data_IF_368039671414
#
_entry.id   IF_368039671414
#
_cell.length_a   1.000
_cell.length_b   1.000
_cell.length_c   1.000
_cell.angle_alpha   90.00
_cell.angle_beta   90.00
_cell.angle_gamma   90.00
#
_symmetry.space_group_name_H-M   'P 1'
#
loop_
_entity.id
_entity.type
_entity.pdbx_description
1 polymer ?
#
# COMPACT_ATOMS: atom_id res chain seq x y z
N UNK A 1 17.16 15.55 23.47
CA UNK A 1 16.21 15.32 24.51
C UNK A 1 15.17 14.85 24.12
N UNK A 2 14.44 13.92 25.42
CA UNK A 2 12.61 13.21 25.25
C UNK A 2 11.68 14.35 25.41
N UNK A 3 11.93 15.50 25.84
CA UNK A 3 11.41 16.13 25.56
C UNK A 3 10.47 17.29 24.73
N UNK A 4 11.48 17.20 23.44
CA UNK A 4 11.00 17.44 21.87
C UNK A 4 10.40 16.58 21.09
N UNK A 5 10.62 15.27 21.85
CA UNK A 5 10.00 14.13 21.34
C UNK A 5 8.36 14.15 21.19
N UNK A 6 8.07 13.85 22.66
CA UNK A 6 6.71 14.15 23.88
C UNK A 6 5.94 15.80 23.26
N UNK A 7 6.08 16.59 22.77
CA UNK A 7 5.61 17.71 22.26
C UNK A 7 5.36 17.65 20.76
N UNK A 8 6.28 16.94 20.17
CA UNK A 8 5.87 16.79 18.55
C UNK A 8 4.57 15.49 18.77
N UNK A 9 4.60 14.65 19.37
CA UNK A 9 3.94 13.18 19.24
C UNK A 9 2.47 14.08 19.74
N UNK A 10 2.68 14.74 20.84
CA UNK A 10 0.98 15.49 21.35
C UNK A 10 -0.03 16.18 20.68
N UNK A 11 1.50 16.96 19.18
CA UNK A 11 0.80 17.68 18.56
C UNK A 11 0.23 17.00 17.47
N UNK A 12 0.85 16.10 16.78
CA UNK A 12 0.92 14.95 16.03
C UNK A 12 -0.67 14.46 16.19
N UNK A 13 -0.81 13.69 17.40
CA UNK A 13 -2.40 13.60 18.12
C UNK A 13 -3.10 14.28 17.97
N UNK A 14 -2.81 15.91 18.19
CA UNK A 14 -4.29 16.85 17.88
C UNK A 14 -5.01 16.89 16.79
N UNK A 15 -3.67 17.09 15.54
CA UNK A 15 -3.91 17.39 14.41
C UNK A 15 -4.32 16.16 13.78
N UNK A 16 -4.30 14.67 13.59
CA UNK A 16 -4.83 13.71 13.72
C UNK A 16 -6.34 13.45 14.48
N UNK A 17 -6.32 14.08 15.29
CA UNK A 17 -7.76 14.09 16.19
C UNK A 17 -8.63 14.71 14.96
N UNK A 18 -8.39 15.87 14.80
CA UNK A 18 -9.03 17.34 14.30
C UNK A 18 -9.74 16.35 12.60
N UNK A 19 -8.94 15.32 11.86
CA UNK A 19 -9.27 14.98 10.18
C UNK A 19 -9.68 14.22 10.59
N UNK A 20 -9.71 12.86 11.47
CA UNK A 20 -9.84 11.66 11.21
C UNK A 20 -11.73 11.59 11.74
N UNK A 21 -12.31 13.04 12.20
CA UNK A 21 -13.59 13.33 12.30
C UNK A 21 -14.15 13.64 10.57
N UNK A 22 -13.38 14.06 9.70
CA UNK A 22 -13.37 15.13 8.73
C UNK A 22 -13.31 13.78 7.53
N UNK A 23 -12.73 12.91 7.27
CA UNK A 23 -12.55 11.90 6.03
C UNK A 23 -11.61 10.60 6.48
N UNK A 24 -11.80 9.87 6.38
CA UNK A 24 -11.28 8.13 6.64
C UNK A 24 -9.64 8.84 6.67
N UNK A 25 -9.03 8.22 7.74
CA UNK A 25 -7.22 8.38 7.49
C UNK A 25 -7.15 6.53 7.37
N UNK A 26 -5.48 6.67 6.37
CA UNK A 26 -4.85 5.44 6.44
C UNK A 26 -3.86 5.63 6.95
N UNK A 27 -2.94 4.93 8.09
CA UNK A 27 -2.00 5.44 8.98
C UNK A 27 -1.19 4.31 8.59
N UNK A 28 0.42 4.92 8.29
CA UNK A 28 1.60 3.95 7.29
C UNK A 28 2.55 4.16 8.69
N UNK A 29 2.53 2.35 9.28
CA UNK A 29 3.26 2.07 10.23
C UNK A 29 3.67 0.76 10.60
N UNK A 30 4.55 -0.25 11.07
CA UNK A 30 4.99 -1.70 11.33
C UNK A 30 4.97 -1.66 12.81
N UNK A 31 4.36 -0.80 13.73
CA UNK A 31 4.50 -1.18 15.08
C UNK A 31 3.65 -1.13 15.28
N UNK A 32 3.03 -2.00 16.57
CA UNK A 32 1.79 -2.20 17.03
C UNK A 32 1.07 -1.06 17.83
N UNK A 33 2.19 -0.71 18.89
CA UNK A 33 2.05 0.15 19.77
C UNK A 33 1.23 1.37 18.65
N UNK A 34 2.04 2.09 17.78
CA UNK A 34 1.52 2.97 16.81
C UNK A 34 0.26 2.84 16.02
N UNK A 35 0.34 1.67 16.07
CA UNK A 35 -1.47 1.24 15.03
C UNK A 35 -2.49 1.05 16.27
N UNK A 36 -2.33 0.63 17.60
CA UNK A 36 -3.29 0.85 18.56
C UNK A 36 -3.35 1.92 19.15
N UNK A 37 -2.91 3.21 18.89
CA UNK A 37 -2.64 4.18 19.16
C UNK A 37 -3.63 5.22 18.21
N UNK A 38 -3.08 4.72 16.94
CA UNK A 38 -4.05 5.75 15.84
C UNK A 38 -5.10 5.16 15.80
N UNK A 39 -6.00 4.08 16.07
CA UNK A 39 -7.03 3.09 16.02
C UNK A 39 -7.79 3.98 17.11
N UNK A 40 -7.42 4.01 18.47
CA UNK A 40 -7.84 4.66 19.47
C UNK A 40 -8.16 6.01 19.41
N UNK A 41 -7.72 7.06 18.56
CA UNK A 41 -7.82 8.07 17.57
C UNK A 41 -8.94 8.02 16.64
N UNK A 42 -9.08 7.21 15.84
CA UNK A 42 -10.22 7.16 15.11
C UNK A 42 -9.86 6.73 13.60
N UNK A 43 -8.70 6.42 13.60
CA UNK A 43 -7.81 5.64 12.56
C UNK A 43 -8.78 4.54 11.55
N UNK A 44 -8.97 4.50 10.23
CA UNK A 44 -9.88 3.57 9.83
C UNK A 44 -9.02 2.43 8.72
N UNK A 45 -8.04 2.62 8.52
CA UNK A 45 -6.93 1.50 7.68
C UNK A 45 -5.55 1.99 8.05
N UNK A 46 -5.03 0.61 8.41
CA UNK A 46 -3.84 0.42 8.52
C UNK A 46 -2.88 -0.21 7.45
N UNK A 47 -1.47 0.46 7.27
CA UNK A 47 -0.84 0.04 6.26
C UNK A 47 0.46 0.00 6.51
N UNK A 48 0.73 -1.58 6.55
CA UNK A 48 1.84 -2.19 6.83
C UNK A 48 3.00 -2.67 6.12
N UNK A 49 3.58 -2.18 5.72
CA UNK A 49 4.72 -2.15 4.31
C UNK A 49 5.50 -3.13 4.74
N UNK A 50 5.67 -3.80 6.11
CA UNK A 50 6.81 -5.29 6.58
C UNK A 50 5.78 -6.49 6.04
N UNK A 51 4.60 -6.14 5.56
CA UNK A 51 3.99 -7.64 5.30
C UNK A 51 3.58 -8.25 6.78
N UNK A 52 3.64 -7.65 8.09
CA UNK A 52 3.01 -7.84 9.06
C UNK A 52 4.11 -9.00 9.95
N UNK A 53 5.74 -8.56 9.44
CA UNK A 53 6.75 -9.56 9.72
C UNK A 53 8.07 -8.22 10.80
N UNK A 54 7.34 -7.46 10.92
CA UNK A 54 8.34 -6.72 11.91
C UNK A 54 7.96 -6.43 13.57
N UNK A 55 6.90 -6.72 13.73
CA UNK A 55 6.38 -6.69 14.95
C UNK A 55 5.37 -7.68 15.27
N UNK A 56 5.76 -9.14 16.16
CA UNK A 56 4.78 -10.06 16.13
C UNK A 56 3.38 -9.76 17.02
N UNK A 57 3.38 -8.15 17.69
CA UNK A 57 2.19 -7.83 18.64
C UNK A 57 0.97 -7.77 17.33
N UNK A 58 1.18 -6.89 16.15
CA UNK A 58 0.84 -6.07 14.74
C UNK A 58 -0.79 -7.15 14.97
N UNK A 59 -0.86 -8.75 14.54
CA UNK A 59 -1.68 -9.60 14.27
C UNK A 59 -3.03 -9.56 15.42
N UNK A 60 -2.23 -9.18 16.70
CA UNK A 60 -3.40 -9.31 18.22
C UNK A 60 -4.13 -7.88 17.90
N UNK A 61 -3.09 -7.04 17.91
CA UNK A 61 -3.56 -5.72 17.34
C UNK A 61 -5.00 -5.55 16.57
N UNK A 62 -4.81 -5.84 15.21
CA UNK A 62 -5.45 -6.45 14.40
C UNK A 62 -6.87 -7.27 14.47
N UNK A 63 -6.49 -7.97 14.96
CA UNK A 63 -7.67 -9.17 15.47
C UNK A 63 -8.24 -8.64 16.45
N UNK A 64 -7.69 -7.62 17.27
CA UNK A 64 -8.95 -7.19 18.57
C UNK A 64 -9.48 -5.99 18.43
N UNK A 65 -9.11 -5.01 17.45
CA UNK A 65 -9.79 -3.67 16.64
C UNK A 65 -10.62 -4.23 15.46
N UNK A 66 -10.29 -5.53 14.97
CA UNK A 66 -11.03 -5.58 13.79
C UNK A 66 -11.46 -4.17 12.59
N UNK A 67 -10.10 -3.98 12.62
CA UNK A 67 -9.62 -2.92 11.20
C UNK A 67 -9.08 -3.71 10.52
N UNK A 68 -9.68 -2.36 9.10
CA UNK A 68 -9.07 -2.86 7.92
C UNK A 68 -7.65 -2.63 7.84
N UNK A 69 -6.58 -3.79 6.98
CA UNK A 69 -5.46 -3.33 7.08
C UNK A 69 -4.97 -3.92 5.50
N UNK A 70 -3.48 -3.44 5.31
CA UNK A 70 -3.39 -3.75 4.03
C UNK A 70 -2.09 -4.16 4.07
N UNK A 71 -1.81 -5.39 3.88
CA UNK A 71 -0.44 -6.14 3.85
C UNK A 71 0.26 -6.00 2.68
N UNK A 72 1.51 -5.53 2.81
CA UNK A 72 2.57 -4.81 1.26
C UNK A 72 3.13 -6.43 1.28
N UNK A 73 3.69 -6.40 0.46
CA UNK A 73 5.07 -7.39 -0.19
C UNK A 73 5.93 -6.59 -0.12
N UNK A 74 7.14 -7.15 0.60
CA UNK A 74 8.53 -6.39 0.23
C UNK A 74 9.70 -7.56 0.66
N UNK A 75 10.34 -7.23 -0.50
CA UNK A 75 11.83 -8.12 -0.42
C UNK A 75 12.76 -7.74 0.29
N UNK A 76 13.16 -8.01 1.62
CA UNK A 76 13.87 -7.12 2.52
C UNK A 76 13.73 -6.19 3.38
N UNK A 77 14.54 -5.09 3.85
CA UNK A 77 13.93 -4.18 4.69
C UNK A 77 14.28 -2.83 3.87
N UNK A 78 13.82 -1.85 4.46
CA UNK A 78 14.05 -0.39 3.52
C UNK A 78 15.27 -0.39 3.35
N UNK A 79 16.16 -0.83 4.37
CA UNK A 79 18.19 -0.27 4.39
C UNK A 79 18.46 -1.22 2.86
N UNK A 80 17.85 -2.23 2.95
CA UNK A 80 18.57 -2.98 1.63
C UNK A 80 17.94 -3.69 0.44
N UNK A 81 16.61 -3.44 1.15
CA UNK A 81 15.38 -4.16 -0.44
C UNK A 81 15.74 -3.57 -1.69
N UNK A 82 16.54 -2.80 -2.24
CA UNK A 82 17.17 -1.90 -3.45
C UNK A 82 18.23 -2.69 -3.97
N UNK A 83 19.09 -3.63 -3.08
CA UNK A 83 20.29 -4.30 -3.35
C UNK A 83 20.28 -5.63 -4.02
N UNK A 84 19.89 -5.62 -5.48
CA UNK A 84 19.89 -6.79 -6.31
C UNK A 84 18.71 -7.36 -5.38
N UNK A 85 17.71 -7.43 -5.96
CA UNK A 85 16.35 -8.32 -5.17
C UNK A 85 16.80 -9.10 -6.73
N UNK A 86 16.17 -10.50 -5.95
CA UNK A 86 16.44 -11.72 -7.16
C UNK A 86 14.68 -12.30 -6.44
N UNK A 87 14.18 -12.55 -7.83
CA UNK A 87 13.14 -13.51 -7.64
C UNK A 87 13.15 -15.16 -8.96
N UNK A 88 12.53 -15.78 -8.73
CA UNK A 88 12.08 -17.11 -9.49
C UNK A 88 11.08 -16.24 -10.56
N UNK A 89 10.36 -16.20 -9.82
CA UNK A 89 8.90 -15.38 -10.92
C UNK A 89 7.99 -15.08 -9.94
N UNK A 90 8.43 -13.55 -10.42
CA UNK A 90 8.40 -12.67 -9.10
C UNK A 90 6.80 -12.29 -8.93
N UNK A 91 5.93 -12.78 -9.79
CA UNK A 91 4.02 -12.75 -9.75
C UNK A 91 3.96 -13.59 -8.87
N UNK A 92 4.76 -15.21 -9.29
CA UNK A 92 4.16 -16.17 -8.28
C UNK A 92 4.96 -16.34 -6.99
N UNK A 93 6.30 -15.93 -6.80
CA UNK A 93 6.74 -15.53 -5.44
C UNK A 93 5.88 -14.67 -4.91
N UNK A 94 5.05 -13.35 -5.21
CA UNK A 94 4.39 -12.58 -4.58
C UNK A 94 2.86 -13.22 -4.09
N UNK A 95 2.39 -13.96 -5.16
CA UNK A 95 1.16 -14.99 -4.87
C UNK A 95 1.32 -15.57 -3.84
N UNK A 96 2.30 -16.32 -3.64
CA UNK A 96 2.31 -17.57 -2.67
C UNK A 96 2.38 -17.02 -1.16
N UNK A 97 3.35 -15.85 -1.54
CA UNK A 97 3.87 -15.17 0.08
C UNK A 97 2.34 -14.31 0.42
N UNK A 98 1.32 -14.03 -0.36
CA UNK A 98 -0.05 -13.57 -0.23
C UNK A 98 -1.26 -14.93 0.57
N UNK A 99 -0.46 -16.05 -0.17
CA UNK A 99 -1.24 -17.04 0.14
C UNK A 99 -0.82 -17.60 1.63
N UNK A 100 0.33 -17.62 1.94
CA UNK A 100 0.75 -18.06 3.32
C UNK A 100 0.23 -17.00 4.36
N UNK A 101 0.32 -15.81 4.53
CA UNK A 101 -0.14 -14.70 5.02
C UNK A 101 -1.35 -14.98 5.43
N UNK A 102 -2.48 -14.98 4.27
CA UNK A 102 -3.78 -15.31 4.26
C UNK A 102 -4.08 -16.49 5.27
N UNK A 103 -3.55 -17.77 4.89
CA UNK A 103 -3.88 -18.76 5.67
C UNK A 103 -3.43 -18.38 7.15
N UNK A 104 -2.29 -18.12 7.46
CA UNK A 104 -2.21 -17.60 8.74
C UNK A 104 -2.81 -16.76 9.72
N UNK A 105 -3.26 -15.28 8.66
CA UNK A 105 -4.34 -14.64 9.08
C UNK A 105 -5.75 -15.60 9.47
N UNK A 106 -5.96 -15.97 8.74
CA UNK A 106 -7.68 -16.98 8.65
C UNK A 106 -7.25 -17.71 9.85
N UNK A 107 -6.20 -18.01 10.47
CA UNK A 107 -5.85 -18.96 11.25
C UNK A 107 -5.98 -18.74 12.53
N UNK A 108 -5.55 -17.08 12.36
CA UNK A 108 -5.55 -16.42 14.22
C UNK A 108 -6.98 -16.05 14.06
N UNK A 109 -8.27 -16.11 13.28
CA UNK A 109 -9.06 -15.12 13.07
C UNK A 109 -9.73 -14.53 12.67
N UNK A 110 -8.44 -13.58 12.09
CA UNK A 110 -8.60 -12.52 11.36
C UNK A 110 -10.20 -12.77 10.03
N UNK A 111 -10.82 -11.45 10.17
CA UNK A 111 -11.65 -11.73 9.27
C UNK A 111 -11.89 -11.16 7.61
N UNK A 112 -12.23 -11.79 6.94
CA UNK A 112 -11.47 -11.93 5.59
C UNK A 112 -12.19 -9.93 5.17
N UNK A 113 -13.00 -9.55 5.70
CA UNK A 113 -13.16 -8.54 4.66
C UNK A 113 -12.43 -7.44 5.72
N UNK A 114 -11.09 -7.41 6.20
CA UNK A 114 -10.43 -6.66 7.11
C UNK A 114 -8.76 -6.61 6.29
N UNK A 115 -8.85 -7.54 5.03
CA UNK A 115 -7.68 -7.67 4.94
C UNK A 115 -7.74 -7.25 3.09
N UNK A 116 -6.71 -6.39 2.59
CA UNK A 116 -6.43 -5.80 1.77
C UNK A 116 -4.93 -6.27 1.08
N UNK A 117 -4.71 -6.19 -0.44
CA UNK A 117 -3.31 -7.12 -0.45
C UNK A 117 -2.78 -5.68 -1.35
N UNK A 118 -1.32 -5.37 -1.16
CA UNK A 118 -0.51 -4.78 -2.26
C UNK A 118 0.78 -5.32 -2.74
N UNK A 119 0.78 -5.35 -3.45
CA UNK A 119 2.31 -6.37 -4.20
C UNK A 119 3.32 -5.21 -4.02
N UNK A 120 2.99 -3.99 -3.62
CA UNK A 120 4.41 -3.24 -2.95
C UNK A 120 5.38 -2.91 -4.26
N UNK A 121 4.86 -2.14 -5.44
CA UNK A 121 5.37 -1.68 -6.44
C UNK A 121 6.22 -0.76 -6.02
N UNK A 122 8.13 -1.36 -6.42
CA UNK A 122 9.08 -0.22 -6.25
C UNK A 122 9.71 -0.50 -4.51
N UNK A 123 9.11 -1.61 -3.72
CA UNK A 123 9.41 -2.24 -2.59
C UNK A 123 10.04 -3.56 -3.13
N UNK A 124 11.75 -3.78 -3.16
CA UNK A 124 12.46 -4.66 -3.42
C UNK A 124 12.37 -5.11 -4.83
N UNK A 125 12.51 -4.39 -5.92
CA UNK A 125 12.09 -4.57 -6.75
C UNK A 125 12.30 -3.66 -8.49
N UNK A 126 12.85 -4.74 -9.16
CA UNK A 126 13.44 -4.02 -10.34
C UNK A 126 13.02 -3.24 -11.29
N UNK A 127 13.01 -2.75 -12.29
CA UNK A 127 12.14 -2.04 -13.22
C UNK A 127 11.16 -3.05 -13.99
N UNK A 128 12.17 -3.90 -14.51
CA UNK A 128 10.95 -5.68 -14.98
C UNK A 128 10.17 -6.15 -14.19
N UNK A 129 11.10 -6.30 -12.63
CA UNK A 129 9.46 -6.73 -12.01
C UNK A 129 8.21 -5.84 -11.78
N UNK A 130 8.62 -4.64 -11.59
CA UNK A 130 7.51 -3.28 -11.35
C UNK A 130 6.41 -3.92 -12.71
N UNK A 131 7.23 -3.88 -13.65
CA UNK A 131 6.51 -3.56 -15.02
C UNK A 131 5.65 -4.93 -15.36
N UNK A 132 6.21 -5.93 -15.23
CA UNK A 132 5.44 -7.17 -15.44
C UNK A 132 4.38 -7.49 -13.94
N UNK A 133 4.91 -6.88 -12.90
CA UNK A 133 3.67 -6.80 -11.95
C UNK A 133 2.61 -5.73 -11.95
N UNK A 134 2.73 -4.66 -12.53
CA UNK A 134 1.74 -3.55 -12.74
C UNK A 134 0.95 -4.18 -14.61
N UNK A 135 1.00 -5.14 -15.04
CA UNK A 135 0.84 -5.16 -16.54
C UNK A 135 -0.04 -6.36 -16.25
N UNK A 136 0.26 -7.74 -15.02
CA UNK A 136 -0.47 -8.96 -14.44
C UNK A 136 -0.97 -8.63 -13.53
N UNK A 137 -1.17 -7.66 -12.38
CA UNK A 137 -1.65 -7.18 -10.99
C UNK A 137 -3.46 -8.22 -10.77
N UNK A 138 -3.66 -8.41 -11.94
CA UNK A 138 -5.00 -8.76 -12.14
C UNK A 138 -4.90 -10.23 -11.70
N UNK A 139 -3.74 -11.05 -11.93
CA UNK A 139 -3.24 -12.45 -11.38
C UNK A 139 -3.83 -12.52 -9.40
N UNK A 140 -3.47 -11.57 -8.87
CA UNK A 140 -4.05 -11.06 -7.19
C UNK A 140 -5.45 -11.51 -7.30
N UNK A 141 -6.33 -11.30 -8.03
CA UNK A 141 -7.62 -10.99 -8.03
C UNK A 141 -8.67 -12.43 -7.28
N UNK A 142 -7.45 -13.57 -7.60
CA UNK A 142 -8.08 -15.02 -7.57
C UNK A 142 -7.62 -15.34 -6.09
N UNK A 143 -6.99 -14.77 -5.45
CA UNK A 143 -6.94 -15.04 -3.79
C UNK A 143 -8.41 -14.05 -3.33
N UNK A 144 -9.39 -13.56 -3.64
CA UNK A 144 -10.40 -12.95 -3.54
C UNK A 144 -10.47 -12.05 -2.69
N UNK A 145 -9.72 -10.87 -2.34
CA UNK A 145 -8.98 -9.98 -1.72
C UNK A 145 -9.41 -8.81 -2.80
N UNK A 146 -9.51 -7.47 -1.92
CA UNK A 146 -9.36 -6.32 -2.98
C UNK A 146 -7.78 -5.84 -2.87
N UNK A 147 -7.44 -5.30 -3.77
CA UNK A 147 -6.15 -5.03 -4.36
C UNK A 147 -5.89 -3.32 -4.41
N UNK A 148 -5.12 -3.37 -3.23
CA UNK A 148 -4.46 -1.69 -3.19
C UNK A 148 -3.00 -1.56 -4.07
N UNK A 149 -2.63 -0.60 -4.66
CA UNK A 149 -1.41 -0.25 -5.61
C UNK A 149 -1.13 1.19 -5.27
N UNK A 150 0.15 1.42 -4.67
CA UNK A 150 1.19 2.43 -4.34
C UNK A 150 1.87 2.75 -5.61
N UNK A 151 1.55 3.57 -7.09
CA UNK A 151 2.26 3.56 -8.16
C UNK A 151 3.12 4.86 -8.48
N UNK A 152 2.47 5.95 -7.31
CA UNK A 152 2.61 7.54 -7.71
C UNK A 152 4.23 7.73 -7.74
N UNK A 153 4.29 8.26 -8.39
CA UNK A 153 5.90 8.87 -8.38
C UNK A 153 6.94 7.95 -8.71
N UNK A 154 6.40 7.04 -8.60
CA UNK A 154 7.61 5.51 -8.58
C UNK A 154 8.64 6.09 -9.26
N UNK A 155 9.71 5.05 -8.83
CA UNK A 155 11.23 5.13 -9.24
C UNK A 155 11.03 4.58 -10.77
N UNK A 156 10.22 3.59 -11.04
CA UNK A 156 9.76 3.04 -12.43
C UNK A 156 9.72 4.17 -13.38
N UNK A 157 8.46 5.38 -13.31
CA UNK A 157 8.38 6.26 -14.14
C UNK A 157 9.68 7.05 -14.08
N UNK A 158 10.63 7.31 -13.29
CA UNK A 158 11.72 7.80 -13.47
C UNK A 158 12.80 7.46 -14.44
N UNK A 159 12.85 5.97 -14.36
CA UNK A 159 13.55 5.17 -14.82
C UNK A 159 13.61 5.10 -16.54
N UNK A 160 12.09 5.04 -16.85
CA UNK A 160 11.25 4.64 -18.31
C UNK A 160 11.34 6.29 -18.83
N UNK A 161 10.77 8.01 -18.18
CA UNK A 161 10.53 8.85 -18.64
C UNK A 161 11.76 9.75 -18.92
N UNK A 162 12.80 9.21 -17.74
CA UNK A 162 13.61 10.01 -17.94
C UNK A 162 13.92 11.29 -16.59
N UNK A 163 12.32 11.54 -16.12
CA UNK A 163 12.64 12.57 -15.66
C UNK A 163 12.62 12.56 -14.12
N UNK A 164 14.24 12.97 -13.44
CA UNK A 164 14.62 13.16 -12.37
C UNK A 164 13.79 13.25 -11.09
N UNK A 165 12.97 14.70 -11.12
CA UNK A 165 12.15 15.69 -10.10
C UNK A 165 10.47 14.44 -10.34
N UNK A 166 10.51 14.06 -8.90
CA UNK A 166 9.45 13.29 -8.79
C UNK A 166 8.26 14.17 -9.01
N UNK A 167 8.29 15.39 -9.03
CA UNK A 167 6.46 15.61 -9.25
C UNK A 167 6.55 16.16 -10.66
N UNK A 168 7.55 15.73 -11.46
CA UNK A 168 7.45 15.87 -12.67
C UNK A 168 6.45 14.84 -13.55
N UNK A 169 6.62 13.74 -12.02
CA UNK A 169 6.06 12.08 -12.72
C UNK A 169 4.72 12.11 -12.90
N UNK A 170 4.25 13.18 -13.07
CA UNK A 170 2.70 12.99 -12.78
C UNK A 170 1.51 12.03 -14.57
N UNK A 171 2.71 12.55 -15.20
CA UNK A 171 2.24 11.51 -16.58
C UNK A 171 2.33 10.27 -16.87
N UNK A 172 3.47 10.00 -16.20
CA UNK A 172 3.32 8.55 -15.58
C UNK A 172 2.27 8.02 -15.00
N UNK A 173 1.93 8.79 -13.56
CA UNK A 173 1.64 8.14 -11.97
C UNK A 173 -0.24 8.11 -13.01
N UNK A 174 -0.55 9.13 -13.86
CA UNK A 174 -1.73 9.06 -14.31
C UNK A 174 -2.06 8.03 -15.53
N UNK A 175 -1.10 7.57 -16.58
CA UNK A 175 -0.75 6.87 -17.67
C UNK A 175 -1.17 5.02 -16.92
N UNK A 176 -0.17 4.83 -15.48
CA UNK A 176 -0.12 3.74 -14.81
C UNK A 176 -1.35 3.55 -13.97
N UNK A 177 -1.72 4.38 -13.46
CA UNK A 177 -3.24 3.85 -12.29
C UNK A 177 -4.31 3.78 -13.57
N UNK A 178 -4.74 4.49 -14.78
CA UNK A 178 -5.67 4.06 -15.61
C UNK A 178 -5.63 2.54 -16.19
N UNK A 179 -4.32 2.20 -16.25
CA UNK A 179 -3.77 0.72 -16.59
C UNK A 179 -4.72 0.07 -15.58
N UNK A 180 -4.10 0.27 -14.62
CA UNK A 180 -4.51 -0.32 -12.97
C UNK A 180 -5.93 -0.66 -12.95
N UNK A 181 -6.75 0.55 -12.99
CA UNK A 181 -7.90 0.26 -13.03
C UNK A 181 -8.51 -0.40 -14.22
N UNK A 182 -8.03 -0.78 -15.52
CA UNK A 182 -8.41 -1.59 -16.00
C UNK A 182 -8.08 -2.84 -16.01
N UNK A 183 -7.14 -3.15 -15.20
CA UNK A 183 -6.63 -4.53 -14.57
C UNK A 183 -7.45 -4.81 -12.94
N UNK A 184 -8.83 -3.66 -12.81
CA UNK A 184 -9.72 -4.61 -11.90
C UNK A 184 -8.88 -3.99 -10.32
N UNK A 185 -7.83 -3.03 -10.29
CA UNK A 185 -7.49 -2.58 -9.31
C UNK A 185 -8.39 -1.60 -8.47
N UNK A 186 -8.34 -1.74 -6.84
CA UNK A 186 -10.06 -1.51 -6.56
C UNK A 186 -9.62 -0.14 -5.62
N UNK A 187 -8.19 0.11 -5.35
CA UNK A 187 -7.89 1.12 -4.49
C UNK A 187 -5.93 1.45 -4.83
N UNK A 188 -6.42 2.69 -5.17
CA UNK A 188 -5.09 3.33 -5.76
C UNK A 188 -4.82 4.40 -4.91
N UNK A 189 -3.09 4.07 -4.00
CA UNK A 189 -2.57 5.16 -3.14
C UNK A 189 -1.70 6.25 -4.22
N UNK A 190 -1.97 7.48 -4.08
CA UNK A 190 -1.63 8.56 -4.96
C UNK A 190 -1.15 9.97 -4.53
N UNK A 191 -0.38 10.45 -4.66
CA UNK A 191 -0.01 12.12 -4.18
C UNK A 191 -1.01 12.88 -4.93
N UNK A 192 -0.89 12.72 -5.81
CA UNK A 192 -1.80 13.88 -7.03
C UNK A 192 -3.41 13.14 -7.37
N UNK A 193 -3.75 13.43 -6.30
CA UNK A 193 -5.35 12.91 -6.12
C UNK A 193 -6.49 13.82 -7.28
N UNK A 194 -6.54 15.03 -7.38
CA UNK A 194 -7.24 15.40 -8.23
C UNK A 194 -7.20 15.64 -9.93
N UNK A 195 -5.91 15.47 -10.23
CA UNK A 195 -5.45 15.20 -11.74
C UNK A 195 -6.01 13.58 -11.76
N UNK A 196 -4.87 12.68 -10.98
CA UNK A 196 -5.79 11.47 -11.19
C UNK A 196 -6.99 11.25 -11.33
N UNK A 197 -7.81 11.41 -10.50
CA UNK A 197 -9.26 11.22 -10.62
C UNK A 197 -10.06 12.33 -11.91
N UNK A 198 -9.77 13.13 -12.05
CA UNK A 198 -10.34 13.68 -13.28
C UNK A 198 -9.66 12.98 -14.36
N UNK A 199 -8.73 11.97 -14.55
CA UNK A 199 -8.18 11.26 -15.37
C UNK A 199 -8.48 10.33 -15.42
N UNK A 200 -9.72 9.39 -14.56
CA UNK A 200 -10.19 8.35 -14.42
C UNK A 200 -11.68 8.80 -14.94
N UNK A 201 -12.35 9.76 -14.16
CA UNK A 201 -13.56 10.18 -14.66
C UNK A 201 -13.70 9.93 -16.18
N UNK A 202 -12.54 11.04 -17.12
CA UNK A 202 -12.80 11.30 -18.32
C UNK A 202 -12.43 9.93 -18.97
N UNK A 203 -11.46 8.94 -18.38
CA UNK A 203 -11.31 7.59 -19.09
C UNK A 203 -12.54 6.84 -18.57
N UNK A 204 -13.01 6.73 -17.71
CA UNK A 204 -14.29 5.78 -17.81
C UNK A 204 -15.57 6.25 -18.73
N UNK A 205 -16.12 7.82 -18.85
CA UNK A 205 -17.21 7.80 -19.95
C UNK A 205 -16.13 7.85 -21.80
N UNK A 206 -15.11 7.66 -22.02
CA UNK A 206 -14.30 7.08 -23.03
C UNK A 206 -14.32 5.50 -23.34
N UNK A 207 -14.84 5.13 -22.47
CA UNK A 207 -14.65 3.17 -22.45
C UNK A 207 -16.14 2.83 -21.92
N UNK A 208 -16.82 3.44 -21.50
CA UNK A 208 -18.35 3.22 -20.91
C UNK A 208 -19.02 3.39 -22.23
N UNK A 209 -19.74 2.37 -22.61
CA UNK A 209 -20.35 2.35 -24.01
C UNK A 209 -21.76 2.40 -23.47
#
# INVERSE_FOLDING_TARGET
SNASRGLGDVYKRQILKSIVKKIPISLDTRKSEIMKNGIKVGVKLINDVSGLSFDPETINILKKYKIPFVIQHTLGTPENMQKNPKYKNELLDIYDFFEEKIKLLRSKGIKHNNIILDPGIGFGKKLKHNMNLIRRVSIFHSLGFPILVGNSRKKFIKDISKKNDSFTRIGGTISSSLYLMTQGVQILRIHDVNEVMQAIKVFKEIINK
#
